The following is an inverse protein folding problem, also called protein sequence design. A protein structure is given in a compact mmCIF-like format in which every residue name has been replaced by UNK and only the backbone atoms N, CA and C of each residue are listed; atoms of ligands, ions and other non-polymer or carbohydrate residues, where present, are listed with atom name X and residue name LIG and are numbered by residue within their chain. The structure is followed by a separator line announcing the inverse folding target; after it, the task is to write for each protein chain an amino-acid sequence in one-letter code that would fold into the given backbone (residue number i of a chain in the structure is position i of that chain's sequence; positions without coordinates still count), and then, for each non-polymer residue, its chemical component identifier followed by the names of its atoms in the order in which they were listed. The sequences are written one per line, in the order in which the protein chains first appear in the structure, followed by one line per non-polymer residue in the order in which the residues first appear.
data_IF_140942500631
#
_entry.id   IF_140942500631
#
_cell.length_a   1.000
_cell.length_b   1.000
_cell.length_c   1.000
_cell.angle_alpha   90.00
_cell.angle_beta   90.00
_cell.angle_gamma   90.00
#
_symmetry.space_group_name_H-M   'P 1'
#
loop_
_entity.id
_entity.type
_entity.pdbx_description
1 polymer ?
#
# COMPACT_ATOMS: atom_id res chain seq x y z
N UNK A 1 -67.17 -39.03 7.22
CA UNK A 1 -66.35 -38.50 6.34
C UNK A 1 -65.07 -38.22 6.71
N UNK A 2 -64.15 -39.57 7.14
CA UNK A 2 -63.93 -40.31 6.49
C UNK A 2 -63.35 -40.30 4.94
N UNK A 3 -62.24 -39.74 4.53
CA UNK A 3 -61.53 -40.60 3.77
C UNK A 3 -59.83 -40.24 3.37
N UNK A 4 -59.29 -41.28 3.92
CA UNK A 4 -57.72 -41.64 3.95
C UNK A 4 -57.36 -41.65 2.47
N UNK A 5 -56.81 -40.62 2.12
CA UNK A 5 -55.96 -40.52 0.71
C UNK A 5 -54.87 -40.82 0.91
N UNK A 6 -54.40 -42.09 0.97
CA UNK A 6 -53.27 -42.19 0.26
C UNK A 6 -53.62 -42.92 -1.10
N UNK A 7 -52.08 -42.07 -1.40
CA UNK A 7 -51.89 -41.71 -2.84
C UNK A 7 -50.08 -41.95 -3.02
N UNK A 8 -49.62 -42.87 -2.68
CA UNK A 8 -47.72 -42.88 -3.28
C UNK A 8 -47.96 -42.64 -4.69
N UNK A 9 -47.04 -41.54 -4.57
CA UNK A 9 -46.75 -41.61 -5.88
C UNK A 9 -45.05 -41.38 -6.40
N UNK A 10 -45.03 -42.35 -7.15
CA UNK A 10 -44.03 -43.46 -7.31
C UNK A 10 -42.66 -42.63 -7.10
N UNK A 11 -41.81 -42.57 -6.20
CA UNK A 11 -40.05 -41.96 -6.69
C UNK A 11 -39.59 -42.40 -8.58
N UNK A 12 -40.10 -41.01 -9.12
CA UNK A 12 -39.39 -41.05 -10.46
C UNK A 12 -37.74 -40.98 -10.31
N UNK A 13 -37.17 -41.73 -10.91
CA UNK A 13 -35.77 -41.87 -10.38
C UNK A 13 -35.40 -41.02 -11.42
N UNK A 14 -34.46 -40.12 -10.48
CA UNK A 14 -33.23 -39.18 -10.85
C UNK A 14 -32.34 -40.06 -10.83
N UNK A 15 -31.08 -40.52 -11.95
CA UNK A 15 -30.60 -40.92 -11.97
C UNK A 15 -29.32 -39.66 -10.88
N UNK A 16 -28.52 -40.62 -9.94
CA UNK A 16 -27.66 -39.76 -9.13
C UNK A 16 -26.49 -39.40 -10.26
N UNK A 17 -26.49 -38.64 -11.13
CA UNK A 17 -25.51 -37.32 -11.36
C UNK A 17 -25.21 -36.77 -10.55
N UNK A 18 -24.52 -37.83 -9.21
CA UNK A 18 -23.43 -36.74 -8.53
C UNK A 18 -22.65 -36.28 -9.35
N UNK A 19 -22.85 -35.29 -9.83
CA UNK A 19 -21.66 -33.96 -10.17
C UNK A 19 -21.13 -33.98 -8.78
N UNK A 20 -19.87 -34.24 -8.80
CA UNK A 20 -19.01 -34.09 -7.72
C UNK A 20 -19.07 -31.99 -8.13
N UNK A 21 -19.22 -31.57 -7.22
CA UNK A 21 -19.46 -30.06 -7.23
C UNK A 21 -17.66 -30.03 -6.82
N UNK A 22 -17.34 -30.05 -8.11
CA UNK A 22 -15.91 -29.96 -8.36
C UNK A 22 -15.88 -28.70 -7.82
N UNK A 23 -14.80 -28.69 -6.77
CA UNK A 23 -15.26 -27.06 -5.50
C UNK A 23 -13.92 -26.38 -6.44
N UNK A 24 -13.51 -26.38 -7.60
CA UNK A 24 -12.81 -25.40 -8.64
C UNK A 24 -13.26 -24.45 -9.80
N UNK A 25 -14.39 -23.65 -9.31
CA UNK A 25 -14.25 -22.44 -10.17
C UNK A 25 -14.86 -20.90 -9.17
N UNK A 26 -13.95 -21.68 -8.22
CA UNK A 26 -13.04 -20.17 -7.46
C UNK A 26 -11.74 -20.39 -8.32
N UNK A 27 -11.00 -18.81 -9.56
CA UNK A 27 -10.07 -18.95 -9.93
C UNK A 27 -9.09 -18.75 -8.26
N UNK A 28 -8.44 -19.89 -7.91
CA UNK A 28 -7.70 -19.51 -6.91
C UNK A 28 -6.98 -18.46 -7.66
N UNK A 29 -6.67 -16.96 -6.65
CA UNK A 29 -6.12 -15.69 -7.20
C UNK A 29 -4.58 -16.54 -6.51
N UNK A 30 -3.66 -16.25 -7.41
CA UNK A 30 -2.08 -17.18 -6.94
C UNK A 30 -2.07 -15.94 -6.30
N UNK A 31 -0.77 -16.11 -5.38
CA UNK A 31 -0.27 -15.59 -4.33
C UNK A 31 0.46 -14.45 -5.38
N UNK A 32 0.86 -14.57 -6.22
CA UNK A 32 1.81 -13.58 -7.39
C UNK A 32 0.90 -12.82 -7.63
N UNK A 33 -0.48 -12.84 -8.18
CA UNK A 33 -1.58 -12.16 -8.74
C UNK A 33 -1.99 -10.91 -7.68
N UNK A 34 -2.13 -11.47 -6.55
CA UNK A 34 -2.21 -10.33 -4.91
C UNK A 34 -1.23 -9.80 -4.90
N UNK A 35 0.20 -9.91 -4.94
CA UNK A 35 1.41 -8.72 -4.85
C UNK A 35 1.28 -8.40 -6.59
N UNK A 36 1.02 -8.46 -7.14
CA UNK A 36 0.80 -7.67 -8.45
C UNK A 36 -0.21 -6.28 -8.42
N UNK A 37 -1.75 -6.62 -7.79
CA UNK A 37 -2.64 -6.21 -7.07
C UNK A 37 -1.97 -5.32 -5.93
N UNK A 38 -1.35 -5.84 -5.13
CA UNK A 38 -1.02 -4.77 -4.12
C UNK A 38 0.47 -3.32 -4.88
N UNK A 39 0.95 -4.10 -5.29
CA UNK A 39 2.04 -3.33 -6.28
C UNK A 39 1.23 -2.43 -7.12
N UNK A 40 0.59 -2.45 -7.85
CA UNK A 40 -0.25 -1.18 -9.07
C UNK A 40 -0.91 -0.55 -7.76
N UNK A 41 -1.78 -0.84 -7.19
CA UNK A 41 -2.59 0.04 -6.14
C UNK A 41 -1.53 0.98 -5.67
N UNK A 42 -0.14 0.14 -4.72
CA UNK A 42 0.70 1.45 -4.07
C UNK A 42 1.30 2.46 -5.05
N UNK A 43 1.35 1.96 -6.25
CA UNK A 43 1.90 2.57 -7.81
C UNK A 43 0.66 4.32 -7.86
N UNK A 44 -0.51 3.51 -7.91
CA UNK A 44 -1.27 4.28 -8.13
C UNK A 44 -1.91 5.65 -7.59
N UNK A 45 -1.29 4.54 -6.25
CA UNK A 45 -1.27 5.78 -4.74
C UNK A 45 -0.20 6.89 -5.01
N UNK A 46 1.04 6.63 -5.35
CA UNK A 46 2.04 7.09 -5.72
C UNK A 46 2.18 8.18 -6.43
N UNK A 47 1.09 8.07 -7.58
CA UNK A 47 1.26 8.48 -8.71
C UNK A 47 0.23 9.98 -8.43
N UNK A 48 -0.70 9.48 -8.05
CA UNK A 48 -2.09 10.65 -7.54
C UNK A 48 -1.36 10.75 -6.66
N UNK A 49 -0.63 10.99 -5.35
CA UNK A 49 0.14 12.03 -4.32
C UNK A 49 1.39 13.26 -5.51
N UNK A 50 1.93 12.50 -6.18
CA UNK A 50 2.84 13.23 -7.20
C UNK A 50 2.09 14.06 -7.79
N UNK A 51 0.86 13.31 -8.76
CA UNK A 51 -0.08 14.61 -9.63
C UNK A 51 -0.28 16.40 -8.65
N UNK A 52 -1.21 15.26 -7.52
CA UNK A 52 -1.57 16.45 -6.65
C UNK A 52 -0.65 17.43 -6.07
N UNK A 53 0.87 16.99 -5.67
CA UNK A 53 1.63 18.08 -5.71
C UNK A 53 2.09 18.95 -6.37
N UNK A 54 2.14 18.38 -7.94
CA UNK A 54 2.73 18.82 -9.05
C UNK A 54 1.14 20.09 -9.27
N UNK A 55 0.22 19.88 -9.53
CA UNK A 55 -0.99 20.63 -9.58
C UNK A 55 -0.82 21.95 -8.31
N UNK A 56 -0.65 21.51 -7.24
CA UNK A 56 -0.55 22.22 -6.13
C UNK A 56 0.83 23.29 -5.77
N UNK A 57 2.10 23.03 -6.46
CA UNK A 57 3.02 23.50 -6.32
C UNK A 57 3.30 24.04 -8.01
N UNK A 58 3.02 23.59 -8.97
CA UNK A 58 3.26 24.06 -10.19
C UNK A 58 5.00 23.78 -10.33
N UNK A 59 5.71 22.56 -9.31
CA UNK A 59 7.05 22.24 -9.89
C UNK A 59 7.35 20.84 -9.95
N UNK A 60 7.31 20.52 -10.68
CA UNK A 60 7.92 19.14 -11.64
C UNK A 60 9.10 18.38 -10.60
N UNK A 61 8.94 17.18 -10.59
CA UNK A 61 10.03 16.48 -10.15
C UNK A 61 10.91 16.25 -10.39
N UNK A 62 11.15 16.13 -11.44
CA UNK A 62 12.77 16.50 -12.08
C UNK A 62 13.16 14.52 -11.89
N UNK A 63 12.36 14.05 -12.00
CA UNK A 63 13.29 12.67 -11.44
C UNK A 63 14.33 12.01 -12.67
N UNK A 64 14.77 12.73 -13.80
CA UNK A 64 15.65 12.49 -14.92
C UNK A 64 17.06 11.95 -14.35
N UNK A 65 17.03 11.86 -13.09
CA UNK A 65 18.71 11.97 -12.88
C UNK A 65 18.60 11.42 -11.42
N UNK A 66 20.07 10.89 -11.06
CA UNK A 66 20.47 10.00 -10.17
C UNK A 66 20.10 10.88 -8.38
N UNK A 67 20.19 12.40 -8.79
CA UNK A 67 20.53 13.16 -8.30
C UNK A 67 18.90 13.56 -7.55
N UNK A 68 18.61 13.10 -6.11
CA UNK A 68 17.60 13.41 -4.72
C UNK A 68 17.27 14.53 -5.27
N UNK A 69 15.30 14.64 -5.32
CA UNK A 69 14.99 15.72 -5.57
C UNK A 69 15.68 17.10 -4.65
N UNK A 70 16.11 17.97 -5.41
CA UNK A 70 17.45 18.37 -5.20
C UNK A 70 17.09 20.23 -4.46
N UNK A 71 16.72 20.64 -3.22
CA UNK A 71 17.18 20.93 -2.39
C UNK A 71 18.00 21.80 -2.23
N UNK A 72 18.68 22.86 -3.22
CA UNK A 72 19.99 23.60 -3.15
C UNK A 72 20.21 23.64 -1.31
N UNK A 73 21.10 23.08 -0.67
CA UNK A 73 20.97 22.65 0.81
C UNK A 73 21.83 24.25 1.23
N UNK A 74 22.44 24.98 0.03
CA UNK A 74 22.83 26.61 0.53
C UNK A 74 22.13 27.75 0.66
N UNK A 75 20.88 27.06 0.34
CA UNK A 75 19.73 27.56 0.57
C UNK A 75 18.94 27.72 0.96
N UNK A 76 18.60 26.20 1.58
CA UNK A 76 17.86 25.81 2.92
C UNK A 76 18.69 26.45 4.65
N UNK A 77 17.53 26.77 5.27
CA UNK A 77 18.18 27.73 6.51
C UNK A 77 17.24 26.87 7.60
N UNK A 78 17.55 26.59 8.75
CA UNK A 78 17.42 25.87 9.94
C UNK A 78 16.54 27.01 10.79
N UNK A 79 15.25 26.94 10.64
CA UNK A 79 14.23 27.78 11.60
C UNK A 79 14.32 28.49 12.78
N UNK A 80 15.37 27.53 13.69
CA UNK A 80 15.90 27.31 14.94
C UNK A 80 17.42 27.74 15.23
N UNK A 81 18.06 27.55 14.38
CA UNK A 81 19.35 27.80 14.20
C UNK A 81 20.06 28.98 13.68
N UNK A 82 18.90 29.20 12.62
CA UNK A 82 19.38 30.21 11.44
C UNK A 82 20.96 29.98 10.89
N UNK A 83 21.15 28.60 10.76
CA UNK A 83 22.54 28.57 9.75
C UNK A 83 21.85 27.54 8.76
N UNK A 84 22.33 27.63 7.82
CA UNK A 84 22.16 27.22 6.27
C UNK A 84 22.73 25.93 6.03
N UNK A 85 22.14 24.86 5.23
CA UNK A 85 22.59 23.46 5.01
C UNK A 85 21.78 22.38 5.58
N UNK A 86 20.76 22.36 6.31
CA UNK A 86 19.86 21.50 7.38
C UNK A 86 18.83 22.13 7.44
N UNK A 87 17.71 21.20 7.83
CA UNK A 87 16.15 21.40 8.14
C UNK A 87 16.33 21.48 9.61
N UNK A 88 15.41 21.82 10.63
CA UNK A 88 14.80 22.15 11.76
C UNK A 88 14.72 20.76 12.54
N UNK A 89 14.43 19.58 11.39
CA UNK A 89 14.27 18.70 12.00
C UNK A 89 15.79 17.76 12.47
N UNK A 90 16.66 18.28 11.70
CA UNK A 90 18.17 17.76 12.01
C UNK A 90 18.89 18.65 12.78
N UNK A 91 18.45 19.68 13.77
CA UNK A 91 18.56 20.10 14.64
C UNK A 91 19.23 19.44 15.82
N UNK A 92 20.30 19.02 16.01
CA UNK A 92 20.28 18.33 17.48
C UNK A 92 21.04 19.53 18.23
N UNK A 93 20.67 19.19 19.39
CA UNK A 93 20.85 19.87 20.27
C UNK A 93 21.79 20.27 20.54
N UNK A 94 23.21 21.32 21.18
CA UNK A 94 24.31 21.16 21.41
C UNK A 94 24.41 20.23 22.73
N UNK A 95 23.26 20.05 23.57
CA UNK A 95 22.93 19.21 24.81
C UNK A 95 23.25 17.84 24.15
N UNK A 96 23.23 17.77 23.43
CA UNK A 96 23.34 15.77 22.74
C UNK A 96 24.16 15.50 22.44
N UNK A 97 25.59 16.61 21.57
CA UNK A 97 26.52 15.93 20.96
C UNK A 97 27.23 16.09 22.55
N UNK A 98 27.24 16.36 23.79
CA UNK A 98 27.75 16.31 24.76
C UNK A 98 27.93 14.89 25.28
N UNK A 99 26.46 14.10 25.08
CA UNK A 99 25.86 12.80 25.11
C UNK A 99 26.73 11.62 24.52
N UNK A 100 27.28 11.83 23.50
CA UNK A 100 27.60 11.21 22.32
C UNK A 100 29.69 11.26 22.52
N UNK A 101 30.06 12.10 23.02
CA UNK A 101 31.39 12.17 23.81
C UNK A 101 31.90 11.84 24.93
N UNK A 102 31.07 11.11 25.53
CA UNK A 102 31.66 10.97 26.88
C UNK A 102 31.23 8.80 27.24
N UNK A 103 31.07 8.28 25.64
CA UNK A 103 31.16 7.22 25.70
C UNK A 103 32.11 6.61 24.00
N UNK A 104 33.35 6.30 24.63
CA UNK A 104 34.29 5.72 24.73
C UNK A 104 35.79 5.90 25.19
N UNK A 105 36.59 5.43 25.52
CA UNK A 105 36.43 3.99 25.92
C UNK A 105 36.47 3.56 27.52
#
# INVERSE_FOLDING_TARGET
TDSTNDSVSAAVNVSAVGTKLSASTLPNIDIDDLEEMDLKWQMAMLTMRARRFLQKTGRNLGANGPTSMGFDMAKVECYNFHRKGHFARECRSLKDSKRTAIAEP
#
